data_IF_491443918653
#
_entry.id   IF_491443918653
#
_cell.length_a   1.000
_cell.length_b   1.000
_cell.length_c   1.000
_cell.angle_alpha   90.00
_cell.angle_beta   90.00
_cell.angle_gamma   90.00
#
_symmetry.space_group_name_H-M   'P 1'
#
loop_
_entity.id
_entity.type
_entity.pdbx_description
1 polymer ?
#
# COMPACT_ATOMS: atom_id res chain seq x y z
N UNK A 1 1.16 -7.26 7.46
CA UNK A 1 0.04 -7.93 6.41
C UNK A 1 0.18 -7.42 5.06
N UNK A 2 -0.37 -8.92 4.51
CA UNK A 2 -0.48 -9.42 3.52
C UNK A 2 -1.10 -8.19 2.82
N UNK A 3 -0.92 -8.05 1.12
CA UNK A 3 -1.79 -7.02 0.54
C UNK A 3 -2.44 -7.55 -0.55
N UNK A 4 -3.59 -7.68 -0.80
CA UNK A 4 -4.91 -8.38 -1.76
C UNK A 4 -5.04 -7.10 -2.85
N UNK A 5 -5.25 -7.98 -4.02
CA UNK A 5 -5.55 -7.47 -5.23
C UNK A 5 -6.65 -6.07 -5.12
N UNK A 6 -6.30 -5.26 -5.67
CA UNK A 6 -7.53 -4.00 -5.36
C UNK A 6 -7.38 -2.95 -4.27
N UNK A 7 -6.19 -3.43 -3.24
CA UNK A 7 -5.94 -2.50 -2.09
C UNK A 7 -5.25 -1.60 -2.63
N UNK A 8 -5.69 0.03 -1.92
CA UNK A 8 -4.99 1.17 -2.62
C UNK A 8 -4.65 1.94 -1.22
N UNK A 9 -3.16 2.51 -1.75
CA UNK A 9 -2.91 3.36 -1.10
C UNK A 9 -2.01 5.16 -1.51
N UNK A 10 -2.86 6.09 -0.56
CA UNK A 10 -2.29 7.30 -1.18
C UNK A 10 -1.36 7.80 -0.64
N UNK A 11 -1.12 8.74 -0.86
CA UNK A 11 0.48 9.52 -0.38
C UNK A 11 -0.34 10.95 0.25
N UNK A 12 -0.53 11.07 0.97
CA UNK A 12 -1.26 12.68 1.69
C UNK A 12 -0.36 13.69 1.52
N UNK A 13 0.98 13.66 0.52
CA UNK A 13 1.77 15.17 0.54
C UNK A 13 1.63 15.39 -1.13
N UNK A 14 1.15 14.09 -1.88
CA UNK A 14 1.34 14.43 -3.23
C UNK A 14 0.57 13.77 -4.04
N UNK A 15 -0.84 13.33 -3.34
CA UNK A 15 -1.84 12.78 -4.02
C UNK A 15 -1.56 11.06 -4.30
N UNK A 16 0.14 10.86 -4.52
CA UNK A 16 0.01 9.87 -5.36
C UNK A 16 -0.89 8.62 -5.10
N UNK A 17 -1.23 7.72 -5.75
CA UNK A 17 -1.87 6.32 -5.58
C UNK A 17 -1.27 5.15 -5.94
N UNK A 18 -1.08 4.44 -5.03
CA UNK A 18 -0.63 2.86 -5.62
C UNK A 18 -2.08 1.71 -5.39
N UNK A 19 -2.15 0.64 -6.29
CA UNK A 19 -2.94 -0.07 -6.51
C UNK A 19 -2.68 -1.16 -6.42
N UNK A 20 -2.85 -2.35 -5.69
CA UNK A 20 -2.45 -3.37 -5.84
C UNK A 20 -2.81 -3.90 -7.03
N UNK A 21 -2.52 -4.41 -8.49
CA UNK A 21 -2.78 -5.21 -8.92
C UNK A 21 -2.93 -6.76 -9.09
N UNK A 22 -2.04 -7.14 -8.28
CA UNK A 22 -2.35 -8.56 -7.85
C UNK A 22 -1.90 -8.51 -6.27
N UNK A 23 -2.37 -9.61 -5.80
CA UNK A 23 -2.00 -9.92 -4.12
C UNK A 23 -0.37 -9.95 -3.58
N UNK A 24 0.10 -9.59 -2.82
CA UNK A 24 1.60 -9.88 -2.39
C UNK A 24 1.86 -11.00 -1.93
N UNK A 25 2.70 -11.76 -2.58
CA UNK A 25 3.55 -12.79 -2.54
C UNK A 25 3.81 -12.90 -1.27
N UNK A 26 4.22 -12.29 -0.60
CA UNK A 26 4.24 -12.25 1.02
C UNK A 26 3.49 -12.81 2.05
N UNK A 27 4.18 -13.95 2.62
CA UNK A 27 3.50 -14.97 3.57
C UNK A 27 3.67 -14.73 4.62
N UNK A 28 3.84 -13.74 5.33
CA UNK A 28 4.53 -13.23 6.82
C UNK A 28 3.46 -11.99 7.31
N UNK A 29 3.37 -12.12 8.89
CA UNK A 29 2.88 -11.15 9.18
C UNK A 29 4.00 -9.85 9.20
N UNK A 30 5.05 -9.71 8.67
CA UNK A 30 5.48 -8.54 8.54
C UNK A 30 5.01 -7.50 7.74
N UNK A 31 4.78 -6.38 8.45
CA UNK A 31 4.25 -5.28 8.19
C UNK A 31 5.12 -4.59 7.06
N UNK A 32 4.77 -4.72 5.41
CA UNK A 32 4.87 -4.23 4.44
C UNK A 32 4.42 -2.63 4.50
N UNK A 33 5.32 -1.61 4.29
CA UNK A 33 4.38 -0.73 4.34
C UNK A 33 5.13 0.12 2.91
N UNK A 34 4.31 0.61 2.00
CA UNK A 34 4.76 1.47 0.88
C UNK A 34 4.88 3.02 1.42
N UNK A 35 6.08 3.24 0.49
CA UNK A 35 6.74 4.75 1.23
C UNK A 35 6.68 5.30 0.08
N UNK A 36 6.37 6.85 -0.01
CA UNK A 36 6.18 8.02 -0.71
C UNK A 36 6.15 9.27 -0.44
N UNK A 37 7.21 10.24 -1.24
CA UNK A 37 7.76 11.74 -0.10
C UNK A 37 8.06 11.28 1.28
N UNK A 38 9.22 9.79 1.44
CA UNK A 38 10.01 10.19 2.54
C UNK A 38 8.95 9.15 3.84
N UNK A 39 7.88 9.08 3.49
CA UNK A 39 6.88 8.71 4.52
C UNK A 39 5.76 7.40 4.11
N UNK A 40 5.28 6.73 5.26
CA UNK A 40 4.80 5.60 5.01
C UNK A 40 3.00 6.07 4.35
N UNK A 41 2.59 5.36 3.08
CA UNK A 41 0.83 5.77 2.23
C UNK A 41 -0.21 5.51 3.67
N UNK A 42 -0.97 5.81 3.14
CA UNK A 42 -2.34 5.38 4.34
C UNK A 42 -3.03 4.03 3.61
N UNK A 43 -3.34 3.78 3.84
CA UNK A 43 -4.13 2.98 3.20
C UNK A 43 -5.87 3.46 2.76
N UNK A 44 -6.28 3.35 1.53
CA UNK A 44 -7.32 4.11 1.54
C UNK A 44 -8.32 2.70 0.82
N UNK A 45 -9.61 3.08 1.16
CA UNK A 45 -10.74 2.00 0.37
C UNK A 45 -10.79 2.03 -1.11
N UNK A 46 -11.37 0.98 -1.79
CA UNK A 46 -11.16 0.95 -3.26
C UNK A 46 -12.83 2.11 -3.49
#
# INVERSE_FOLDING_TARGET
MAREAGDRYECDECGCVLQYEKACPCSSESEHTEMCCDKPMSKVPA
#
